data_IF_392600380690
#
_entry.id   IF_392600380690
#
_cell.length_a   1.000
_cell.length_b   1.000
_cell.length_c   1.000
_cell.angle_alpha   90.00
_cell.angle_beta   90.00
_cell.angle_gamma   90.00
#
_symmetry.space_group_name_H-M   'P 1'
#
loop_
_entity.id
_entity.type
_entity.pdbx_description
1 polymer ?
#
# COMPACT_ATOMS: atom_id res chain seq x y z
N UNK A 1 -5.28 22.79 4.86
CA UNK A 1 -6.02 22.48 6.41
C UNK A 1 -6.06 21.20 7.01
N UNK A 2 -6.22 20.02 5.62
CA UNK A 2 -6.58 19.06 5.47
C UNK A 2 -5.27 18.18 6.29
N UNK A 3 -4.40 18.32 5.72
CA UNK A 3 -3.12 17.96 6.91
C UNK A 3 -2.46 18.07 7.78
N UNK A 4 -3.28 19.10 8.55
CA UNK A 4 -2.95 19.26 9.77
C UNK A 4 -4.50 18.71 10.62
N UNK A 5 -5.66 18.05 10.14
CA UNK A 5 -6.43 17.77 10.70
C UNK A 5 -6.44 16.55 10.48
N UNK A 6 -5.55 15.39 9.50
CA UNK A 6 -5.07 14.46 9.87
C UNK A 6 -4.15 13.98 10.31
N UNK A 7 -3.23 14.72 10.46
CA UNK A 7 -2.02 14.85 11.93
C UNK A 7 -2.52 15.09 13.52
N UNK A 8 -3.73 15.77 13.43
CA UNK A 8 -4.91 16.01 14.90
C UNK A 8 -5.25 14.37 14.86
N UNK A 9 -5.66 14.26 14.21
CA UNK A 9 -7.19 12.49 14.05
C UNK A 9 -6.12 11.07 14.36
N UNK A 10 -4.71 11.48 13.60
CA UNK A 10 -3.43 10.16 14.03
C UNK A 10 -3.15 10.75 15.26
N UNK A 11 -2.74 11.61 16.20
CA UNK A 11 -2.15 11.61 17.13
C UNK A 11 -3.65 11.50 18.42
N UNK A 12 -4.69 12.26 18.01
CA UNK A 12 -5.80 11.51 18.64
C UNK A 12 -5.98 10.05 19.19
N UNK A 13 -6.08 9.32 17.42
CA UNK A 13 -6.21 7.84 17.95
C UNK A 13 -4.90 7.45 18.40
N UNK A 14 -3.85 7.98 18.34
CA UNK A 14 -2.37 7.13 18.99
C UNK A 14 -2.65 7.17 20.52
N UNK A 15 -3.32 8.44 20.98
CA UNK A 15 -3.21 8.82 22.33
C UNK A 15 -4.34 7.82 22.99
N UNK A 16 -5.75 8.24 22.32
CA UNK A 16 -7.05 7.99 22.61
C UNK A 16 -7.31 6.04 22.66
N UNK A 17 -6.84 5.44 21.85
CA UNK A 17 -6.69 3.79 21.65
C UNK A 17 -6.34 3.57 23.28
N UNK A 18 -4.96 3.82 24.12
CA UNK A 18 -5.08 2.78 25.31
C UNK A 18 -5.57 3.18 26.17
N UNK A 19 -6.46 4.47 26.54
CA UNK A 19 -7.07 4.92 27.46
C UNK A 19 -8.35 4.15 27.34
N UNK A 20 -9.06 4.18 25.83
CA UNK A 20 -10.61 3.90 25.65
C UNK A 20 -10.67 1.83 26.09
N UNK A 21 -9.41 1.18 25.94
CA UNK A 21 -9.32 -0.30 25.96
C UNK A 21 -9.01 -0.02 27.68
N UNK A 22 -8.91 0.61 28.55
CA UNK A 22 -9.80 0.52 30.35
C UNK A 22 -10.71 0.53 30.73
N UNK A 23 -11.88 1.13 29.91
CA UNK A 23 -13.28 1.84 29.44
C UNK A 23 -14.08 1.09 28.88
N UNK A 24 -14.16 -0.18 28.95
CA UNK A 24 -14.66 -1.43 27.96
C UNK A 24 -15.87 -0.40 27.33
N UNK A 25 -17.15 -0.23 28.37
CA UNK A 25 -18.61 0.28 27.98
C UNK A 25 -18.15 1.47 26.98
N UNK A 26 -17.33 2.69 27.12
CA UNK A 26 -17.10 3.76 26.92
C UNK A 26 -16.41 3.59 25.09
N UNK A 27 -15.99 2.45 25.46
CA UNK A 27 -15.31 2.04 23.69
C UNK A 27 -16.28 1.23 22.99
N UNK A 28 -17.37 0.54 23.71
CA UNK A 28 -18.38 -0.23 22.72
C UNK A 28 -19.01 1.19 22.28
N UNK A 29 -19.79 2.01 22.95
CA UNK A 29 -20.37 3.25 22.89
C UNK A 29 -19.79 4.21 21.25
N UNK A 30 -18.78 3.91 21.84
CA UNK A 30 -17.79 4.99 20.31
C UNK A 30 -18.05 4.26 18.81
N UNK A 31 -18.00 3.22 19.27
CA UNK A 31 -17.91 1.72 18.15
C UNK A 31 -19.26 1.81 17.77
N UNK A 32 -19.90 1.95 18.31
CA UNK A 32 -21.63 1.77 17.91
C UNK A 32 -21.92 3.24 17.54
N UNK A 33 -21.39 4.45 18.17
CA UNK A 33 -21.76 5.22 17.11
C UNK A 33 -21.05 5.81 16.02
N UNK A 34 -19.73 4.91 15.45
CA UNK A 34 -18.68 5.06 14.48
C UNK A 34 -19.51 4.29 13.70
N UNK A 35 -20.38 3.27 13.73
CA UNK A 35 -20.78 2.72 13.31
C UNK A 35 -22.27 3.13 12.36
N UNK A 36 -23.12 4.06 13.42
CA UNK A 36 -24.23 4.37 13.04
C UNK A 36 -23.96 5.95 11.76
N UNK A 37 -22.82 6.65 12.25
CA UNK A 37 -21.82 7.25 11.62
C UNK A 37 -21.94 6.53 10.37
N UNK A 38 -21.32 5.61 9.43
CA UNK A 38 -20.59 4.83 8.72
C UNK A 38 -21.94 4.70 7.94
N UNK A 39 -22.92 3.74 8.61
CA UNK A 39 -24.60 3.10 8.11
C UNK A 39 -25.24 4.87 7.65
N UNK A 40 -24.83 5.51 8.55
CA UNK A 40 -26.22 7.59 7.88
C UNK A 40 -25.40 8.10 6.76
N UNK A 41 -23.82 8.07 6.82
CA UNK A 41 -23.24 9.31 5.65
C UNK A 41 -22.23 8.02 4.67
N UNK A 42 -21.78 7.03 5.04
CA UNK A 42 -21.04 6.28 3.93
C UNK A 42 -21.71 6.39 2.28
N UNK A 43 -22.79 6.14 1.89
CA UNK A 43 -23.28 6.44 0.53
C UNK A 43 -23.24 7.65 0.29
N UNK A 44 -23.06 8.35 0.83
CA UNK A 44 -22.33 10.24 0.52
C UNK A 44 -21.10 10.26 -0.13
N UNK A 45 -20.29 9.60 0.04
CA UNK A 45 -18.44 9.50 0.42
C UNK A 45 -18.71 9.08 -1.25
N UNK A 46 -17.51 9.09 -1.98
CA UNK A 46 -17.05 8.58 -3.37
C UNK A 46 -16.17 7.24 -3.15
N UNK A 47 -15.70 6.50 -4.52
CA UNK A 47 -15.19 5.88 -4.32
C UNK A 47 -13.38 6.40 -4.42
N UNK A 48 -12.50 5.42 -4.25
CA UNK A 48 -11.36 5.65 -4.65
C UNK A 48 -11.36 5.73 -6.37
N UNK A 49 -10.69 6.95 -7.00
CA UNK A 49 -10.10 6.77 -8.75
C UNK A 49 -8.95 6.14 -9.37
N UNK A 50 -8.04 5.50 -7.95
CA UNK A 50 -6.96 5.05 -7.98
C UNK A 50 -6.52 4.48 -6.79
N UNK A 51 -5.49 2.93 -6.72
CA UNK A 51 -4.68 3.04 -5.70
C UNK A 51 -3.35 2.43 -5.69
N UNK A 52 -2.64 2.76 -4.73
CA UNK A 52 -1.16 2.17 -4.70
C UNK A 52 -1.51 1.09 -3.82
N UNK A 53 -0.92 -0.03 -4.60
CA UNK A 53 -1.38 -1.76 -4.37
C UNK A 53 -0.06 -1.88 -3.99
N UNK A 54 0.95 -1.88 -4.64
CA UNK A 54 1.87 -2.89 -3.70
C UNK A 54 3.85 -1.54 -4.02
N UNK A 55 4.34 -1.97 -4.33
CA UNK A 55 5.23 -3.52 -2.98
C UNK A 55 5.50 -3.03 -1.56
N UNK A 56 5.01 -3.52 -0.57
CA UNK A 56 5.20 -3.19 0.63
C UNK A 56 6.90 -3.39 0.93
N UNK A 57 7.18 -2.42 1.48
CA UNK A 57 8.61 -1.87 1.84
C UNK A 57 9.61 -1.26 0.51
N UNK A 58 8.91 -0.83 -0.44
CA UNK A 58 9.36 -0.29 -1.98
C UNK A 58 9.15 1.36 -1.76
N UNK A 59 8.63 1.92 -1.11
CA UNK A 59 8.26 3.06 -1.11
C UNK A 59 7.28 3.88 -1.25
N UNK A 60 6.42 3.40 -1.56
CA UNK A 60 4.47 3.15 -1.21
C UNK A 60 4.06 4.62 -0.61
N UNK A 61 4.63 5.41 0.62
CA UNK A 61 4.71 5.86 1.32
C UNK A 61 5.42 7.19 0.88
N UNK A 62 6.32 7.32 0.48
CA UNK A 62 6.78 8.49 -0.35
C UNK A 62 5.32 8.92 -1.73
N UNK A 63 5.63 7.82 -2.41
CA UNK A 63 4.84 7.71 -3.94
C UNK A 63 3.40 8.23 -3.65
N UNK A 64 2.78 7.71 -2.21
CA UNK A 64 1.19 8.28 -1.94
C UNK A 64 1.41 9.70 -1.56
N UNK A 65 2.75 9.98 -0.81
CA UNK A 65 2.65 12.03 -0.17
C UNK A 65 2.92 12.18 -1.63
N UNK A 66 3.54 11.82 -2.69
CA UNK A 66 3.97 13.12 -3.73
C UNK A 66 2.63 13.33 -4.41
N UNK A 67 1.37 12.06 -4.68
CA UNK A 67 0.39 12.13 -5.13
C UNK A 67 -0.16 13.11 -4.91
N UNK A 68 -0.61 12.94 -3.18
CA UNK A 68 -1.53 14.11 -2.79
C UNK A 68 -1.04 15.60 -1.98
N UNK A 69 0.15 15.28 -2.36
CA UNK A 69 0.69 17.18 -2.86
C UNK A 69 -0.33 17.80 -4.32
N UNK A 70 -0.89 17.27 -5.19
CA UNK A 70 -1.41 17.74 -6.07
C UNK A 70 -2.42 18.47 -5.80
N UNK A 71 -2.88 19.51 -6.58
CA UNK A 71 -3.93 20.92 -5.85
C UNK A 71 -5.01 19.48 -6.14
N UNK A 72 -5.28 18.79 -7.11
CA UNK A 72 -6.45 17.78 -7.64
C UNK A 72 -6.62 16.79 -7.15
N UNK A 73 -5.70 16.45 -6.28
CA UNK A 73 -6.07 15.10 -5.88
C UNK A 73 -6.31 15.61 -4.15
N UNK A 74 -7.56 14.67 -3.31
CA UNK A 74 -8.16 14.66 -2.31
C UNK A 74 -7.87 13.65 -1.78
N UNK A 75 -6.82 13.25 -0.99
CA UNK A 75 -6.30 12.66 0.51
C UNK A 75 -7.27 11.82 1.06
N UNK A 76 -7.59 10.32 1.29
CA UNK A 76 -8.06 9.69 2.36
C UNK A 76 -8.11 9.71 3.30
N UNK A 77 -8.45 9.54 4.32
CA UNK A 77 -8.24 9.79 5.92
C UNK A 77 -7.24 9.08 6.68
N UNK A 78 -7.06 8.27 6.07
CA UNK A 78 -5.67 7.78 6.42
C UNK A 78 -5.34 6.55 5.38
N UNK A 79 -3.17 6.49 5.10
CA UNK A 79 -3.21 5.77 4.44
C UNK A 79 -3.23 4.39 4.99
N UNK A 80 -3.45 3.40 4.52
CA UNK A 80 -2.88 1.80 4.86
C UNK A 80 -4.83 1.48 5.28
N UNK A 81 -5.41 1.60 4.64
CA UNK A 81 -6.96 1.50 5.07
C UNK A 81 -7.51 0.30 5.43
N UNK A 82 -6.62 -0.92 4.55
CA UNK A 82 -6.71 -2.39 4.26
C UNK A 82 -8.09 -2.41 4.79
N UNK A 83 -8.56 -1.98 4.08
CA UNK A 83 -10.54 -3.05 3.73
C UNK A 83 -10.37 -3.78 2.62
N UNK A 84 -9.91 -3.94 1.78
CA UNK A 84 -9.81 -5.01 0.81
C UNK A 84 -8.78 -6.32 0.89
N UNK A 85 -8.42 -6.34 1.76
CA UNK A 85 -7.20 -7.51 3.38
C UNK A 85 -7.76 -7.63 4.43
N UNK A 86 -7.94 -6.95 4.93
CA UNK A 86 -8.30 -6.97 6.52
C UNK A 86 -9.33 -6.81 7.49
N UNK A 87 -10.52 -5.92 6.37
CA UNK A 87 -11.36 -4.97 7.43
C UNK A 87 -12.50 -5.13 6.53
N UNK A 88 -12.57 -6.53 5.66
CA UNK A 88 -13.52 -6.35 4.60
C UNK A 88 -15.10 -6.99 5.17
N UNK A 89 -15.19 -7.09 6.05
CA UNK A 89 -16.31 -7.72 6.83
C UNK A 89 -16.90 -6.56 7.31
N UNK A 90 -16.04 -5.56 7.64
CA UNK A 90 -16.84 -4.19 7.85
C UNK A 90 -17.69 -3.62 7.14
N UNK A 91 -17.67 -3.62 5.99
CA UNK A 91 -19.26 -3.69 4.98
C UNK A 91 -18.61 -2.25 4.45
N UNK A 92 -18.86 -1.80 3.06
CA UNK A 92 -18.49 -0.75 2.05
C UNK A 92 -18.90 0.74 3.01
N UNK A 93 -20.22 1.07 3.68
CA UNK A 93 -20.07 2.26 4.20
C UNK A 93 -18.88 2.93 5.02
N UNK A 94 -18.33 1.85 6.09
CA UNK A 94 -16.74 1.69 6.73
C UNK A 94 -16.14 2.30 6.23
N UNK A 95 -15.72 1.52 4.75
CA UNK A 95 -14.68 2.43 3.56
C UNK A 95 -15.19 3.13 2.79
N UNK A 96 -16.39 3.84 2.90
CA UNK A 96 -16.25 4.77 1.99
C UNK A 96 -16.21 6.21 2.93
N UNK A 97 -16.42 6.25 4.16
CA UNK A 97 -15.88 7.03 4.85
C UNK A 97 -14.71 7.73 5.09
N UNK A 98 -13.53 7.19 4.43
CA UNK A 98 -12.54 7.10 4.63
C UNK A 98 -11.96 8.13 3.35
N UNK A 99 -13.15 8.36 1.74
CA UNK A 99 -12.78 9.43 1.00
C UNK A 99 -13.73 10.41 1.28
N UNK A 100 -13.79 11.98 0.22
CA UNK A 100 -14.37 12.70 0.59
C UNK A 100 -15.84 12.38 0.14
N UNK A 101 -16.51 13.51 0.22
CA UNK A 101 -18.37 13.49 0.04
C UNK A 101 -18.14 13.42 -1.04
N UNK A 102 -19.24 12.95 -1.81
CA UNK A 102 -19.69 13.02 -3.28
C UNK A 102 -20.22 14.71 -3.28
N UNK A 103 -20.49 15.30 -2.48
CA UNK A 103 -21.39 16.88 -3.00
C UNK A 103 -20.10 17.81 -2.83
N UNK A 104 -18.85 17.17 -2.09
CA UNK A 104 -17.92 17.97 -2.17
C UNK A 104 -16.96 18.05 -3.28
N UNK A 105 -16.84 16.97 -4.31
CA UNK A 105 -16.53 16.86 -5.53
C UNK A 105 -17.71 17.63 -6.44
N UNK A 106 -18.82 17.29 -6.39
CA UNK A 106 -19.95 17.94 -6.99
C UNK A 106 -19.73 19.55 -7.23
N UNK A 107 -19.52 20.27 -5.64
CA UNK A 107 -19.36 21.49 -5.72
C UNK A 107 -17.89 22.32 -6.07
N UNK A 108 -16.80 21.15 -5.78
CA UNK A 108 -15.34 21.82 -6.74
C UNK A 108 -15.42 21.43 -8.10
N UNK A 109 -16.55 20.72 -8.99
CA UNK A 109 -16.38 20.71 -10.37
C UNK A 109 -17.00 21.94 -10.54
N UNK A 110 -18.30 22.23 -10.31
CA UNK A 110 -19.73 23.51 -10.66
C UNK A 110 -19.09 24.25 -10.72
N UNK A 111 -18.41 25.05 -9.26
CA UNK A 111 -17.86 26.42 -8.62
C UNK A 111 -16.30 27.15 -9.01
N UNK A 112 -15.62 25.87 -9.40
CA UNK A 112 -14.19 26.04 -8.96
C UNK A 112 -13.54 25.50 -10.52
N UNK A 113 -14.00 24.80 -11.23
CA UNK A 113 -14.14 23.56 -12.43
C UNK A 113 -12.66 22.53 -12.03
N UNK A 114 -13.07 22.23 -10.90
CA UNK A 114 -12.26 21.54 -10.36
C UNK A 114 -12.47 20.07 -10.17
N UNK A 115 -12.17 18.82 -11.18
CA UNK A 115 -12.87 17.58 -10.94
C UNK A 115 -11.32 17.01 -9.96
N UNK A 116 -11.37 16.91 -8.90
CA UNK A 116 -10.50 16.04 -8.33
C UNK A 116 -10.66 14.83 -8.14
N UNK A 117 -9.10 13.86 -8.37
CA UNK A 117 -8.82 12.51 -7.97
C UNK A 117 -8.97 12.14 -6.43
N UNK A 118 -9.33 11.20 -5.88
CA UNK A 118 -9.04 10.62 -4.61
C UNK A 118 -8.69 8.81 -4.89
N UNK A 119 -7.87 8.83 -4.02
CA UNK A 119 -7.57 7.49 -4.02
C UNK A 119 -6.59 6.67 -2.01
N UNK A 120 -6.20 5.71 -2.70
CA UNK A 120 -5.84 5.26 -1.42
C UNK A 120 -4.56 4.51 -1.46
N UNK A 121 -3.73 3.80 -0.32
CA UNK A 121 -2.03 3.38 -0.47
C UNK A 121 -2.21 2.04 0.32
N UNK A 122 -2.25 0.99 0.14
CA UNK A 122 -2.36 -0.01 0.86
C UNK A 122 -1.54 -1.22 0.25
N UNK A 123 -0.39 -1.38 0.25
CA UNK A 123 0.48 -2.09 -0.92
C UNK A 123 0.33 -3.55 -0.31
N UNK A 124 -0.23 -4.29 0.71
CA UNK A 124 -0.64 -5.53 1.01
C UNK A 124 -1.55 -6.02 0.09
N UNK A 125 -2.25 -5.22 -0.90
CA UNK A 125 -3.26 -5.53 -2.17
C UNK A 125 -3.19 -6.52 -2.84
N UNK A 126 -1.16 -5.73 -2.99
CA UNK A 126 -0.30 -7.04 -4.29
C UNK A 126 -0.51 -8.14 -4.02
N UNK A 127 -0.74 -9.01 -2.77
CA UNK A 127 -0.52 -9.93 -2.11
C UNK A 127 -1.62 -10.65 -1.52
N UNK A 128 -2.44 -10.20 -1.49
CA UNK A 128 -3.84 -10.82 -1.00
C UNK A 128 -4.58 -11.54 -2.04
N UNK A 129 -5.22 -12.50 -1.61
CA UNK A 129 -6.02 -13.49 -3.24
C UNK A 129 -6.90 -12.97 -3.57
N UNK A 130 -7.94 -11.76 -2.43
CA UNK A 130 -9.28 -11.75 -2.58
C UNK A 130 -9.11 -10.03 -3.02
N UNK A 131 -8.25 -9.49 -3.07
CA UNK A 131 -8.51 -7.89 -2.96
C UNK A 131 -8.09 -7.86 -4.33
N UNK A 132 -8.26 -8.32 -5.58
CA UNK A 132 -8.39 -8.33 -6.96
C UNK A 132 -9.94 -8.21 -6.82
N UNK A 133 -10.25 -9.40 -6.97
CA UNK A 133 -11.74 -9.46 -7.34
C UNK A 133 -12.42 -8.70 -6.58
N UNK A 134 -12.56 -8.10 -5.23
CA UNK A 134 -13.25 -6.96 -4.16
C UNK A 134 -13.09 -5.82 -4.87
N UNK A 135 -11.70 -5.57 -5.43
CA UNK A 135 -11.63 -3.88 -5.89
C UNK A 135 -12.29 -4.26 -7.29
N UNK A 136 -12.29 -5.25 -8.10
CA UNK A 136 -12.78 -5.28 -9.36
C UNK A 136 -14.34 -5.17 -9.27
N UNK A 137 -15.33 -5.76 -8.07
CA UNK A 137 -16.68 -5.75 -8.13
C UNK A 137 -17.05 -4.22 -7.68
N UNK A 138 -15.56 -3.30 -6.90
CA UNK A 138 -16.28 -2.31 -6.90
C UNK A 138 -16.12 -0.97 -7.46
N UNK A 139 -14.68 -1.08 -8.19
CA UNK A 139 -13.89 0.01 -8.67
C UNK A 139 -13.15 -0.59 -10.06
N UNK A 140 -14.11 -1.02 -11.00
CA UNK A 140 -13.56 -1.73 -12.30
C UNK A 140 -12.70 -0.59 -13.32
N UNK A 141 -12.78 0.19 -12.88
CA UNK A 141 -12.36 1.41 -13.93
C UNK A 141 -10.88 2.09 -13.35
N UNK A 142 -10.85 1.88 -11.79
CA UNK A 142 -9.43 2.26 -10.84
C UNK A 142 -8.49 2.09 -11.60
N UNK A 143 -7.20 3.06 -11.26
CA UNK A 143 -5.86 3.05 -11.99
C UNK A 143 -4.90 2.95 -10.80
N UNK A 144 -4.38 2.01 -10.79
CA UNK A 144 -3.51 1.13 -10.25
C UNK A 144 -1.73 1.38 -9.82
N UNK A 145 -1.39 2.08 -8.90
CA UNK A 145 0.41 2.53 -9.36
C UNK A 145 0.99 1.30 -8.47
N UNK A 146 1.83 0.59 -8.90
CA UNK A 146 3.03 -0.42 -8.16
C UNK A 146 4.31 0.22 -8.07
N UNK A 147 4.81 0.38 -6.83
CA UNK A 147 6.14 0.81 -6.78
C UNK A 147 7.04 -0.69 -6.23
N UNK A 148 8.11 -1.16 -7.00
CA UNK A 148 8.85 -2.24 -6.70
C UNK A 148 10.13 -1.63 -6.81
N UNK A 149 11.08 -2.44 -5.86
CA UNK A 149 12.25 -2.53 -5.08
C UNK A 149 12.71 -3.49 -5.70
N UNK A 150 14.52 -3.51 -5.43
CA UNK A 150 15.52 -4.45 -5.48
C UNK A 150 14.62 -5.51 -4.45
N UNK A 151 14.45 -6.87 -5.09
CA UNK A 151 13.81 -7.37 -4.03
C UNK A 151 14.58 -8.38 -3.07
N UNK A 152 16.08 -8.45 -3.06
CA UNK A 152 17.07 -8.10 -1.80
C UNK A 152 16.77 -7.50 -1.28
N UNK A 153 17.15 -5.73 -1.20
CA UNK A 153 17.04 -4.84 -0.66
C UNK A 153 15.60 -4.82 -0.02
N UNK A 154 13.88 -4.83 -0.30
CA UNK A 154 13.62 -5.16 -0.21
C UNK A 154 12.96 -5.86 1.05
N UNK A 155 13.68 -7.30 1.19
CA UNK A 155 13.20 -8.74 1.97
C UNK A 155 14.66 -8.26 2.80
N UNK A 156 15.34 -7.10 2.99
CA UNK A 156 16.18 -7.04 4.15
C UNK A 156 15.61 -5.43 4.80
N UNK A 157 15.02 -4.63 3.89
CA UNK A 157 13.99 -3.51 4.79
C UNK A 157 12.97 -3.94 5.47
N UNK A 158 12.35 -5.57 5.02
CA UNK A 158 10.98 -6.05 5.70
C UNK A 158 11.59 -6.47 6.52
N UNK A 159 12.77 -7.51 6.92
CA UNK A 159 13.16 -8.33 8.42
C UNK A 159 13.45 -7.13 9.31
N UNK A 160 14.01 -5.87 8.73
CA UNK A 160 14.69 -4.81 9.51
C UNK A 160 13.51 -3.80 10.35
N UNK A 161 12.32 -3.93 9.53
CA UNK A 161 10.75 -3.74 10.09
C UNK A 161 10.39 -4.39 11.16
N UNK A 162 11.27 -6.01 10.97
CA UNK A 162 10.14 -6.63 12.15
C UNK A 162 11.26 -6.90 13.28
N UNK A 163 12.30 -7.07 13.35
CA UNK A 163 13.54 -6.88 14.09
C UNK A 163 13.15 -5.11 15.04
N UNK A 164 13.10 -4.22 14.34
CA UNK A 164 12.67 -2.82 15.22
C UNK A 164 11.33 -2.79 15.96
N UNK A 165 10.39 -3.97 15.40
CA UNK A 165 8.75 -4.05 16.17
C UNK A 165 8.68 -5.26 17.21
N UNK A 166 10.02 -6.05 16.95
CA UNK A 166 10.03 -7.06 18.43
C UNK A 166 9.36 -8.34 17.12
N UNK A 167 9.11 -8.19 16.30
CA UNK A 167 8.14 -9.72 15.87
C UNK A 167 9.36 -10.53 15.12
N UNK A 168 10.87 -10.11 15.43
CA UNK A 168 11.73 -11.23 14.30
C UNK A 168 12.96 -11.15 15.44
N UNK A 169 13.51 -12.11 15.40
CA UNK A 169 14.82 -12.42 16.55
C UNK A 169 15.92 -12.98 16.15
N UNK A 170 15.62 -13.39 14.80
CA UNK A 170 16.66 -14.48 14.18
C UNK A 170 17.20 -13.78 13.29
N UNK A 171 18.90 -13.67 12.67
CA UNK A 171 19.54 -13.24 11.95
C UNK A 171 18.93 -13.30 10.41
N UNK A 172 19.70 -12.38 10.19
CA UNK A 172 18.52 -12.16 8.40
C UNK A 172 19.04 -13.39 7.69
N UNK A 173 19.67 -13.99 7.62
CA UNK A 173 19.88 -15.77 7.09
C UNK A 173 19.07 -16.75 7.40
N UNK A 174 18.88 -16.72 8.97
CA UNK A 174 17.98 -17.97 9.51
C UNK A 174 16.70 -17.70 9.43
N UNK A 175 16.50 -16.00 9.40
CA UNK A 175 15.10 -15.55 9.32
C UNK A 175 14.57 -16.04 7.32
N UNK A 176 15.32 -16.16 6.56
CA UNK A 176 15.10 -16.19 5.15
C UNK A 176 15.36 -17.86 5.03
N UNK A 177 15.66 -18.49 5.95
CA UNK A 177 15.73 -20.08 5.48
C UNK A 177 14.63 -20.90 6.18
N UNK A 178 13.92 -19.68 7.41
CA UNK A 178 13.19 -20.75 8.07
C UNK A 178 11.46 -20.17 7.39
N UNK A 179 11.98 -19.14 6.38
CA UNK A 179 10.51 -18.77 5.63
C UNK A 179 9.39 -19.49 5.33
N UNK A 180 9.82 -20.80 4.82
CA UNK A 180 8.90 -21.90 3.86
C UNK A 180 8.17 -22.15 4.90
N UNK A 181 9.11 -22.50 5.71
CA UNK A 181 8.60 -23.62 6.97
C UNK A 181 7.60 -22.61 8.06
N UNK A 182 7.62 -21.39 8.06
CA UNK A 182 7.07 -20.40 9.02
C UNK A 182 5.81 -19.55 8.27
N UNK A 183 5.18 -19.98 7.05
CA UNK A 183 4.44 -19.39 6.20
C UNK A 183 4.17 -20.77 5.28
N UNK A 184 4.02 -21.77 5.66
CA UNK A 184 3.97 -22.95 4.70
C UNK A 184 2.15 -23.44 5.36
N UNK A 185 1.16 -23.58 3.65
CA UNK A 185 0.27 -23.67 3.55
C UNK A 185 -0.67 -22.22 3.82
N UNK A 186 0.21 -20.76 4.66
CA UNK A 186 -0.68 -20.01 4.86
C UNK A 186 -1.28 -19.18 4.27
N UNK A 187 -0.55 -19.06 2.33
CA UNK A 187 -1.19 -18.42 1.65
C UNK A 187 -2.63 -19.29 1.02
N UNK A 188 -2.47 -20.20 0.88
CA UNK A 188 -3.60 -21.90 0.37
C UNK A 188 -4.86 -21.28 1.32
N UNK A 189 -4.44 -21.22 2.82
CA UNK A 189 -5.56 -20.87 3.61
C UNK A 189 -5.76 -19.53 3.45
N UNK A 190 -5.58 -18.51 3.39
CA UNK A 190 -6.32 -17.53 2.73
C UNK A 190 -6.57 -17.41 1.44
N UNK A 191 -6.20 -18.35 0.39
CA UNK A 191 -7.32 -18.49 -0.47
C UNK A 191 -8.72 -18.73 -0.22
N UNK A 192 -8.86 -20.21 0.25
CA UNK A 192 -9.70 -21.06 0.76
C UNK A 192 -10.97 -20.11 1.88
N UNK A 193 -10.49 -19.58 3.02
CA UNK A 193 -11.11 -18.57 4.01
C UNK A 193 -10.93 -17.22 3.47
N UNK A 194 -11.98 -16.43 2.85
CA UNK A 194 -11.94 -14.91 2.65
C UNK A 194 -11.99 -14.35 4.60
N UNK A 195 -12.31 -15.09 5.49
CA UNK A 195 -11.93 -13.89 6.64
C UNK A 195 -10.44 -14.52 7.53
N UNK A 196 -9.94 -15.81 6.57
CA UNK A 196 -8.57 -15.47 7.43
C UNK A 196 -7.51 -14.25 7.15
N UNK A 197 -6.87 -13.90 8.25
CA UNK A 197 -5.55 -13.16 8.21
C UNK A 197 -4.49 -13.57 8.51
N UNK A 198 -3.92 -14.03 7.57
CA UNK A 198 -2.37 -14.86 8.18
C UNK A 198 -1.45 -13.69 8.38
N UNK A 199 -0.78 -13.75 9.70
CA UNK A 199 0.00 -12.91 10.77
C UNK A 199 1.54 -13.61 10.04
N UNK A 200 1.46 -14.84 9.94
CA UNK A 200 2.92 -15.09 9.75
C UNK A 200 3.22 -15.04 8.01
N UNK A 201 2.44 -15.26 7.45
CA UNK A 201 2.74 -14.51 5.70
C UNK A 201 3.17 -13.46 6.37
N UNK A 202 2.57 -12.40 6.43
CA UNK A 202 2.27 -10.98 6.05
C UNK A 202 3.89 -10.37 6.89
N UNK A 203 4.10 -11.63 7.94
CA UNK A 203 5.64 -10.59 8.66
C UNK A 203 6.61 -11.90 8.41
N UNK A 204 6.52 -12.99 7.84
CA UNK A 204 7.80 -13.61 7.27
C UNK A 204 7.85 -14.10 6.39
N UNK A 205 7.07 -13.62 5.40
CA UNK A 205 7.22 -13.79 3.80
C UNK A 205 8.23 -12.53 3.17
N UNK A 206 10.01 -12.65 3.67
CA UNK A 206 10.66 -11.96 3.33
C UNK A 206 11.45 -12.10 1.26
N UNK A 207 11.00 -13.49 1.07
CA UNK A 207 11.78 -13.70 -0.53
C UNK A 207 10.39 -13.84 -0.94
N UNK A 208 9.37 -14.60 -1.09
CA UNK A 208 8.03 -15.12 -1.41
C UNK A 208 7.62 -13.64 -2.06
N UNK A 209 7.58 -12.75 -1.59
CA UNK A 209 6.65 -11.11 -1.77
C UNK A 209 7.90 -10.46 -2.46
N UNK A 210 8.87 -10.57 -2.66
CA UNK A 210 9.71 -10.05 -4.14
C UNK A 210 9.63 -11.05 -5.07
N UNK A 211 8.75 -11.75 -5.11
CA UNK A 211 8.67 -12.75 -6.38
C UNK A 211 7.71 -11.64 -7.49
N UNK A 212 7.91 -10.71 -7.54
CA UNK A 212 6.77 -9.76 -7.97
C UNK A 212 5.99 -10.21 -9.03
N UNK A 213 6.96 -10.72 -10.15
CA UNK A 213 5.69 -11.23 -11.36
C UNK A 213 4.83 -12.23 -10.86
N UNK A 214 4.51 -13.20 -9.92
CA UNK A 214 3.83 -14.17 -9.61
C UNK A 214 2.52 -13.32 -9.41
N UNK A 215 2.48 -12.12 -8.74
CA UNK A 215 1.49 -11.05 -7.90
C UNK A 215 0.95 -10.61 -9.20
N UNK A 216 2.22 -9.71 -10.01
CA UNK A 216 1.39 -8.84 -11.53
C UNK A 216 0.58 -9.10 -12.39
N UNK A 217 1.44 -10.55 -12.86
CA UNK A 217 0.61 -11.57 -13.99
C UNK A 217 -1.00 -11.80 -13.44
N UNK A 218 -1.04 -12.30 -11.87
CA UNK A 218 -2.76 -12.14 -11.28
C UNK A 218 -3.05 -11.21 -11.59
N UNK A 219 -2.82 -9.72 -11.39
CA UNK A 219 -3.38 -8.67 -11.53
C UNK A 219 -4.07 -8.46 -12.98
N UNK A 220 -2.86 -8.51 -13.95
CA UNK A 220 -3.06 -8.43 -15.15
C UNK A 220 -4.01 -9.65 -15.63
N UNK A 221 -4.65 -10.32 -15.33
CA UNK A 221 -5.85 -11.51 -15.73
C UNK A 221 -6.76 -10.61 -15.55
N UNK A 222 -6.65 -9.86 -14.38
CA UNK A 222 -8.38 -9.35 -14.11
C UNK A 222 -8.60 -7.93 -14.26
N UNK A 223 -7.43 -6.97 -15.05
CA UNK A 223 -7.56 -5.81 -14.90
C UNK A 223 -6.85 -5.37 -16.58
N UNK A 224 -7.16 -4.73 -17.20
CA UNK A 224 -6.39 -4.39 -18.45
C UNK A 224 -4.88 -3.78 -18.32
N UNK A 225 -3.96 -4.33 -18.92
CA UNK A 225 -2.39 -3.18 -18.61
C UNK A 225 -2.33 -1.67 -18.38
N UNK A 226 -3.40 -1.22 -19.22
CA UNK A 226 -3.08 0.45 -19.08
C UNK A 226 -3.69 0.86 -17.96
N UNK A 227 -4.46 0.22 -16.93
CA UNK A 227 -4.90 0.42 -16.00
C UNK A 227 -3.55 0.16 -14.62
N UNK A 228 -2.10 0.05 -15.18
CA UNK A 228 -1.21 -0.31 -14.38
C UNK A 228 -0.01 1.09 -14.55
N UNK A 229 0.71 2.08 -13.54
CA UNK A 229 1.94 2.06 -13.59
C UNK A 229 2.54 1.73 -13.01
N UNK A 230 3.59 0.68 -13.39
CA UNK A 230 4.70 0.13 -12.72
C UNK A 230 5.87 1.13 -12.41
N UNK A 231 6.45 1.69 -11.39
CA UNK A 231 7.30 2.08 -10.86
C UNK A 231 8.90 1.88 -10.38
N UNK A 232 9.91 2.36 -10.23
CA UNK A 232 11.06 1.75 -9.96
C UNK A 232 11.50 2.69 -8.55
N UNK A 233 11.93 2.49 -7.34
CA UNK A 233 11.49 2.81 -6.56
C UNK A 233 13.16 3.80 -5.91
N UNK A 234 14.00 2.92 -6.44
CA UNK A 234 15.14 4.00 -6.74
C UNK A 234 15.23 5.14 -7.26
N UNK A 235 14.49 5.18 -8.95
CA UNK A 235 14.22 6.26 -9.58
C UNK A 235 13.36 7.69 -9.02
N UNK A 236 12.51 6.66 -8.03
CA UNK A 236 11.37 7.68 -7.44
C UNK A 236 12.35 8.17 -6.71
N UNK A 237 12.79 7.58 -5.19
CA UNK A 237 13.78 8.50 -4.14
C UNK A 237 14.96 8.85 -4.83
N UNK A 238 15.71 8.90 -5.61
CA UNK A 238 16.67 9.63 -6.48
C UNK A 238 16.22 10.65 -7.66
N UNK A 239 15.82 10.55 -8.11
CA UNK A 239 15.21 11.54 -8.87
C UNK A 239 13.86 11.79 -9.26
N UNK A 240 12.56 12.21 -8.18
CA UNK A 240 11.93 12.00 -7.89
C UNK A 240 11.21 13.30 -8.68
N UNK A 241 11.71 14.18 -9.69
CA UNK A 241 11.20 15.08 -10.72
C UNK A 241 11.34 14.31 -12.03
N UNK A 242 11.90 13.64 -12.40
CA UNK A 242 12.03 12.86 -13.24
C UNK A 242 10.16 11.62 -13.26
N UNK A 243 10.47 11.18 -12.07
CA UNK A 243 9.63 10.09 -12.42
C UNK A 243 7.83 10.66 -11.67
N UNK A 244 7.77 12.12 -11.35
CA UNK A 244 6.66 12.34 -10.86
C UNK A 244 5.85 12.99 -11.81
N UNK A 245 6.53 13.71 -13.31
CA UNK A 245 5.51 13.69 -14.60
C UNK A 245 4.75 12.61 -15.11
N UNK A 246 5.81 11.11 -14.78
CA UNK A 246 5.05 9.95 -15.30
C UNK A 246 3.64 9.70 -14.78
N UNK A 247 3.48 9.85 -13.35
CA UNK A 247 2.62 9.78 -12.37
C UNK A 247 1.51 10.82 -12.77
N UNK A 248 1.56 11.69 -12.91
CA UNK A 248 0.41 12.55 -13.03
C UNK A 248 -0.27 12.40 -14.96
N UNK A 249 0.64 12.46 -15.64
CA UNK A 249 0.20 12.02 -16.88
C UNK A 249 -0.97 10.56 -16.81
N UNK A 250 -0.07 9.56 -15.98
CA UNK A 250 -0.51 8.31 -15.79
C UNK A 250 -2.18 8.41 -15.40
N UNK A 251 -1.87 9.70 -14.02
CA UNK A 251 -3.49 9.70 -13.53
C UNK A 251 -4.00 10.39 -14.20
N UNK A 252 -4.16 11.30 -15.35
CA UNK A 252 -4.75 12.39 -15.95
C UNK A 252 -4.25 13.28 -15.23
N UNK A 253 -3.86 14.32 -14.52
CA UNK A 253 -3.65 15.12 -13.88
C UNK A 253 -2.57 15.95 -14.85
N UNK A 254 -3.31 17.41 -14.42
CA UNK A 254 -2.02 18.51 -14.97
C UNK A 254 -1.11 18.84 -14.59
N UNK A 255 -0.13 18.87 -15.31
CA UNK A 255 1.20 19.10 -15.26
C UNK A 255 1.47 20.55 -13.86
N UNK A 256 2.00 19.34 -12.57
CA UNK A 256 2.57 20.84 -11.72
C UNK A 256 3.31 19.72 -11.00
N UNK A 257 4.21 20.42 -9.98
CA UNK A 257 5.57 20.26 -9.22
C UNK A 257 5.42 20.90 -8.00
N UNK A 258 5.68 19.38 -7.22
CA UNK A 258 5.75 20.38 -5.61
C UNK A 258 7.20 21.05 -5.76
N UNK A 259 6.84 22.21 -4.24
CA UNK A 259 8.12 23.22 -4.57
C UNK A 259 9.25 22.47 -4.21
N UNK A 260 9.24 21.04 -3.18
CA UNK A 260 10.20 20.25 -2.47
C UNK A 260 9.79 18.33 -2.62
N UNK A 261 10.24 17.50 -2.67
CA UNK A 261 10.31 16.29 -2.35
C UNK A 261 10.64 16.04 -1.25
N UNK A 262 10.01 16.14 -0.27
CA UNK A 262 10.85 15.76 0.92
C UNK A 262 11.03 14.26 1.09
N UNK A 263 12.05 13.66 1.57
CA UNK A 263 11.95 12.39 2.19
C UNK A 263 10.81 11.79 2.73
N UNK A 264 10.43 10.60 2.99
CA UNK A 264 8.85 10.70 3.52
C UNK A 264 9.59 9.71 5.06
N UNK A 265 10.27 9.60 4.79
CA UNK A 265 10.97 7.98 6.03
C UNK A 265 12.79 7.87 5.50
N UNK A 266 13.33 8.11 6.11
CA UNK A 266 14.93 7.60 6.45
C UNK A 266 14.07 6.42 7.46
N UNK A 267 15.04 5.30 6.89
CA UNK A 267 14.68 4.08 7.58
C UNK A 267 15.62 3.85 8.61
N UNK A 268 15.42 4.42 9.75
CA UNK A 268 16.68 4.49 11.15
C UNK A 268 16.52 2.81 11.54
N UNK A 269 16.59 1.90 10.70
CA UNK A 269 17.06 0.58 10.96
C UNK A 269 17.96 0.21 11.60
N UNK A 270 18.63 1.27 12.29
CA UNK A 270 20.47 0.80 12.99
C UNK A 270 21.24 0.61 11.46
N UNK A 271 22.59 0.20 12.16
CA UNK A 271 23.44 -0.06 10.83
C UNK A 271 23.92 -1.31 10.84
N UNK A 272 22.48 -2.58 10.88
CA UNK A 272 22.84 -3.70 10.18
C UNK A 272 23.08 -3.66 8.91
N UNK A 273 23.87 -4.62 8.44
CA UNK A 273 24.24 -4.76 7.58
C UNK A 273 24.03 -6.28 6.88
N UNK A 274 24.06 -6.51 5.56
CA UNK A 274 23.36 -7.95 5.18
C UNK A 274 24.72 -8.50 4.80
N UNK A 275 25.21 -9.74 4.86
CA UNK A 275 26.97 -10.62 4.23
C UNK A 275 26.76 -10.31 2.79
N UNK A 276 28.10 -10.01 2.14
CA UNK A 276 28.38 -10.03 0.68
C UNK A 276 27.81 -11.46 0.47
N UNK A 277 27.88 -12.64 0.76
CA UNK A 277 27.56 -13.48 0.48
C UNK A 277 26.12 -14.50 0.25
N UNK A 278 25.50 -13.42 1.30
CA UNK A 278 23.84 -13.66 1.08
C UNK A 278 23.73 -13.24 0.26
N UNK A 279 23.77 -11.39 0.00
CA UNK A 279 23.39 -10.68 -1.36
C UNK A 279 23.70 -10.99 -2.38
N UNK A 280 25.01 -11.96 -2.77
CA UNK A 280 25.05 -12.88 -3.79
C UNK A 280 24.56 -13.74 -4.41
N UNK A 281 24.06 -14.75 -3.08
CA UNK A 281 23.41 -15.95 -3.51
C UNK A 281 21.52 -15.11 -3.60
N UNK A 282 21.24 -14.33 -2.64
CA UNK A 282 19.82 -13.63 -3.26
C UNK A 282 19.71 -13.07 -4.83
N UNK A 283 21.19 -12.87 -5.03
CA UNK A 283 21.00 -12.30 -6.75
C UNK A 283 20.58 -13.68 -7.63
N UNK A 284 21.51 -14.62 -7.18
CA UNK A 284 21.13 -15.64 -7.88
C UNK A 284 19.76 -16.06 -7.81
N UNK A 285 19.37 -16.29 -6.77
CA UNK A 285 17.89 -16.81 -6.47
C UNK A 285 16.90 -15.61 -6.91
N UNK A 286 17.04 -14.50 -6.88
CA UNK A 286 15.74 -13.67 -7.74
C UNK A 286 16.17 -13.48 -9.13
N UNK A 287 17.57 -13.44 -9.62
CA UNK A 287 17.50 -13.21 -11.01
C UNK A 287 16.45 -14.46 -12.18
N UNK A 288 16.13 -15.30 -12.21
CA UNK A 288 14.94 -16.13 -12.69
C UNK A 288 13.52 -15.37 -12.99
N UNK A 289 13.53 -15.09 -11.53
CA UNK A 289 11.84 -14.07 -11.44
C UNK A 289 11.99 -12.73 -11.98
N UNK A 290 13.35 -12.06 -11.51
CA UNK A 290 13.25 -10.85 -11.90
C UNK A 290 13.13 -10.73 -14.08
N UNK A 291 13.96 -11.42 -14.37
CA UNK A 291 13.69 -11.80 -15.54
C UNK A 291 12.14 -12.09 -16.63
N UNK A 292 11.34 -12.69 -15.89
CA UNK A 292 10.07 -13.13 -15.95
C UNK A 292 9.60 -11.51 -15.34
N UNK A 293 9.64 -10.83 -14.65
CA UNK A 293 9.08 -9.45 -14.70
C UNK A 293 9.47 -8.98 -15.51
N UNK A 294 10.53 -8.72 -16.03
CA UNK A 294 11.23 -7.17 -17.25
C UNK A 294 10.49 -7.74 -18.33
N UNK A 295 10.19 -9.15 -18.65
CA UNK A 295 9.13 -9.63 -20.11
C UNK A 295 8.23 -9.17 -19.72
N UNK A 296 7.09 -9.75 -18.44
CA UNK A 296 5.44 -9.20 -18.52
C UNK A 296 5.47 -7.69 -17.98
N UNK A 297 6.25 -6.90 -17.67
CA UNK A 297 6.26 -5.39 -17.34
C UNK A 297 6.24 -4.82 -19.03
N UNK A 298 7.40 -5.09 -19.86
CA UNK A 298 8.34 -4.72 -20.94
C UNK A 298 8.89 -3.65 -20.45
N UNK A 299 10.09 -3.81 -19.02
CA UNK A 299 10.85 -3.09 -18.99
C UNK A 299 11.76 -3.96 -17.91
N UNK A 300 13.28 -3.39 -18.17
CA UNK A 300 14.17 -3.91 -17.39
C UNK A 300 14.60 -2.65 -15.89
N UNK A 301 14.34 -3.23 -14.86
CA UNK A 301 14.93 -2.39 -13.85
C UNK A 301 16.24 -2.62 -13.36
N UNK A 302 17.08 -3.35 -14.23
CA UNK A 302 18.66 -3.93 -13.99
C UNK A 302 19.15 -3.61 -12.18
N UNK A 303 17.88 -4.85 -11.93
CA UNK A 303 18.36 -5.46 -10.53
C UNK A 303 19.23 -7.07 -10.63
N UNK A 304 20.80 -6.57 -10.18
CA UNK A 304 21.35 -7.81 -10.44
C UNK A 304 22.18 -7.77 -9.26
#
# INVERSE_FOLDING_TARGET
MQSKLNSFTRNLRKNLRPKLRQHPTLHKSIISIHRKYCDLTGFMHVLPDFYVIGGEKCGSSALYEYIIKHPDVESAVTKEIHYFDEWYSRGLNWYKISFPFSIHKYFSKQFFNRDFLTGEATPRYLYHPHSIQRIKKLTPNAKFLIILRNPIDRAFSHYNMNVNIGYEKLSFEDAIESESSRTENEYEQMQSDENYYSRPYYRYSYLERGIYYKFIENWFDHFPKEQFLILKSEDLLKTPQKTYPEILDFLNLKKWLPNEFKPVRESSYGKRTMKPETRKSLGTYFEPFNQKLYHLVNRDFGWN
#
